data_IF_114049611606
#
_entry.id   IF_114049611606
#
_cell.length_a   1.000
_cell.length_b   1.000
_cell.length_c   1.000
_cell.angle_alpha   90.00
_cell.angle_beta   90.00
_cell.angle_gamma   90.00
#
_symmetry.space_group_name_H-M   'P 1'
#
loop_
_entity.id
_entity.type
_entity.pdbx_description
1 polymer ?
#
# COMPACT_ATOMS: atom_id res chain seq x y z
N UNK A 1 -17.77 -13.15 -13.98
CA UNK A 1 -17.06 -12.42 -15.35
C UNK A 1 -17.35 -11.08 -15.22
N UNK A 2 -18.07 -10.17 -15.48
CA UNK A 2 -18.25 -8.63 -15.23
C UNK A 2 -18.16 -8.24 -13.88
N UNK A 3 -18.15 -8.24 -12.99
CA UNK A 3 -17.61 -8.04 -11.80
C UNK A 3 -16.00 -8.35 -11.94
N UNK A 4 -15.09 -9.08 -12.06
CA UNK A 4 -13.76 -9.65 -12.08
C UNK A 4 -13.24 -8.34 -13.60
N UNK A 5 -13.97 -8.42 -14.51
CA UNK A 5 -13.65 -7.34 -15.44
C UNK A 5 -13.17 -5.79 -15.07
N UNK A 6 -14.55 -5.02 -14.34
CA UNK A 6 -14.71 -4.44 -13.68
C UNK A 6 -13.63 -3.96 -12.73
N UNK A 7 -13.40 -4.70 -11.49
CA UNK A 7 -12.21 -4.64 -10.43
C UNK A 7 -10.92 -4.24 -11.61
N UNK A 8 -10.75 -5.42 -13.23
CA UNK A 8 -9.40 -5.15 -13.51
C UNK A 8 -9.20 -3.46 -14.08
N UNK A 9 -10.88 -3.18 -14.82
CA UNK A 9 -10.73 -1.89 -15.45
C UNK A 9 -10.22 -0.99 -14.22
N UNK A 10 -10.70 -0.87 -13.17
CA UNK A 10 -10.40 -0.28 -12.38
C UNK A 10 -9.04 -0.39 -11.43
N UNK A 11 -8.73 -1.24 -11.45
CA UNK A 11 -7.15 -1.34 -11.55
C UNK A 11 -6.06 -0.70 -12.04
N UNK A 12 -6.75 -1.00 -13.52
CA UNK A 12 -5.68 -0.23 -14.55
C UNK A 12 -5.93 1.22 -15.12
N UNK A 13 -7.28 1.25 -14.58
CA UNK A 13 -7.50 3.46 -14.42
C UNK A 13 -6.17 3.87 -13.10
N UNK A 14 -6.14 3.33 -11.66
CA UNK A 14 -5.40 3.62 -11.06
C UNK A 14 -4.29 3.87 -11.06
N UNK A 15 -3.46 2.72 -11.17
CA UNK A 15 -2.09 2.16 -12.15
C UNK A 15 -2.10 3.36 -13.13
N UNK A 16 -2.77 3.72 -14.18
CA UNK A 16 -2.47 4.59 -15.01
C UNK A 16 -2.16 6.01 -14.60
N UNK A 17 -3.23 6.35 -14.10
CA UNK A 17 -3.70 7.51 -13.29
C UNK A 17 -1.88 8.14 -12.28
N UNK A 18 -1.84 6.83 -11.29
CA UNK A 18 -0.60 7.01 -10.65
C UNK A 18 0.84 6.97 -11.46
N UNK A 19 0.81 6.55 -12.47
CA UNK A 19 1.61 6.64 -13.41
C UNK A 19 1.80 7.67 -14.13
N UNK A 20 0.63 8.49 -14.77
CA UNK A 20 1.06 9.40 -15.09
C UNK A 20 1.20 11.02 -14.23
N UNK A 21 0.20 10.60 -12.80
CA UNK A 21 0.88 11.71 -12.37
C UNK A 21 2.50 11.63 -11.86
N UNK A 22 3.19 10.69 -11.95
CA UNK A 22 4.80 10.73 -11.71
C UNK A 22 5.05 10.65 -12.83
N UNK A 23 4.85 10.76 -13.94
CA UNK A 23 5.66 11.05 -15.33
C UNK A 23 5.50 12.48 -15.26
N UNK A 24 4.04 13.11 -14.92
CA UNK A 24 4.65 14.80 -14.62
C UNK A 24 4.61 15.73 -13.51
N UNK A 25 5.92 14.72 -12.75
CA UNK A 25 6.31 15.08 -11.41
C UNK A 25 7.35 15.76 -11.84
N UNK A 26 7.66 16.20 -12.69
CA UNK A 26 9.18 17.12 -13.16
C UNK A 26 8.72 18.57 -12.91
N UNK A 27 7.49 19.20 -12.96
CA UNK A 27 7.05 20.29 -12.65
C UNK A 27 6.79 20.91 -11.45
N UNK A 28 6.90 20.17 -9.87
CA UNK A 28 6.78 20.21 -8.44
C UNK A 28 6.29 19.28 -7.92
N UNK A 29 7.19 18.76 -6.81
CA UNK A 29 6.50 17.40 -5.79
C UNK A 29 5.59 18.27 -4.79
N UNK A 30 5.42 19.82 -4.97
CA UNK A 30 4.58 20.18 -3.87
C UNK A 30 3.34 19.79 -4.44
N UNK A 31 3.20 20.30 -5.52
CA UNK A 31 2.14 20.02 -7.02
C UNK A 31 1.72 18.27 -6.70
N UNK A 32 2.81 17.98 -6.87
CA UNK A 32 2.25 16.27 -6.84
C UNK A 32 1.36 15.87 -5.70
N UNK A 33 2.38 16.28 -4.74
CA UNK A 33 1.69 15.57 -3.25
C UNK A 33 0.08 16.05 -3.17
N UNK A 34 -0.24 17.34 -3.38
CA UNK A 34 -1.36 17.88 -3.51
C UNK A 34 -2.97 17.02 -4.60
N UNK A 35 -2.05 16.94 -5.61
CA UNK A 35 -2.66 16.23 -6.88
C UNK A 35 -3.06 14.49 -6.48
N UNK A 36 -2.07 13.97 -6.07
CA UNK A 36 -2.22 12.74 -5.59
C UNK A 36 -3.60 12.28 -4.64
N UNK A 37 -3.56 13.61 -3.45
CA UNK A 37 -4.76 13.27 -2.51
C UNK A 37 -5.67 13.78 -3.10
N UNK A 38 -5.87 14.84 -3.79
CA UNK A 38 -7.04 15.34 -4.44
C UNK A 38 -7.81 14.47 -5.39
N UNK A 39 -6.73 14.07 -6.11
CA UNK A 39 -7.70 12.43 -6.95
C UNK A 39 -7.81 11.71 -6.45
N UNK A 40 -7.37 10.80 -5.55
CA UNK A 40 -7.29 9.85 -4.43
C UNK A 40 -8.73 10.08 -3.84
N UNK A 41 -8.85 11.56 -3.56
CA UNK A 41 -10.39 11.59 -2.76
C UNK A 41 -11.26 11.34 -3.92
N UNK A 42 -11.28 11.84 -4.62
CA UNK A 42 -12.40 11.55 -6.00
C UNK A 42 -12.90 9.85 -6.03
N UNK A 43 -11.95 9.16 -5.83
CA UNK A 43 -11.73 7.67 -5.93
C UNK A 43 -12.22 6.96 -5.00
N UNK A 44 -11.97 7.71 -3.65
CA UNK A 44 -12.54 7.13 -2.31
C UNK A 44 -13.81 6.74 -2.03
N UNK A 45 -14.07 5.61 -2.07
CA UNK A 45 -15.93 5.17 -2.18
C UNK A 45 -16.08 5.14 -0.74
N UNK A 46 -14.85 4.46 0.28
CA UNK A 46 -15.53 4.18 1.52
C UNK A 46 -15.63 5.38 2.65
N UNK A 47 -16.14 5.54 3.79
CA UNK A 47 -15.73 6.39 4.94
C UNK A 47 -14.16 6.86 5.50
N UNK A 48 -13.80 5.80 5.54
CA UNK A 48 -12.86 5.28 6.23
C UNK A 48 -11.53 6.02 4.98
N UNK A 49 -11.44 6.01 3.72
CA UNK A 49 -10.84 6.28 2.63
C UNK A 49 -10.89 7.85 2.88
N UNK A 50 -12.24 7.92 2.71
CA UNK A 50 -12.45 9.81 2.55
C UNK A 50 -11.68 10.61 3.98
N UNK A 51 -12.15 10.40 5.21
CA UNK A 51 -11.39 10.59 6.33
C UNK A 51 -10.25 10.82 5.82
N UNK A 52 -8.94 9.43 6.08
CA UNK A 52 -7.95 9.83 5.72
C UNK A 52 -6.81 10.75 5.06
N UNK A 53 -7.46 10.98 3.47
CA UNK A 53 -7.49 11.44 2.71
C UNK A 53 -7.77 13.18 2.77
N UNK A 54 -8.81 13.26 3.47
CA UNK A 54 -9.34 14.61 4.28
C UNK A 54 -8.08 14.99 4.88
N UNK A 55 -7.43 13.97 5.82
CA UNK A 55 -7.23 14.88 7.04
C UNK A 55 -5.29 14.43 5.93
N UNK A 56 -5.48 14.54 5.05
CA UNK A 56 -3.84 14.24 4.59
C UNK A 56 -3.61 15.80 3.66
N UNK A 57 -5.00 15.85 3.40
CA UNK A 57 -5.30 17.18 2.17
C UNK A 57 -4.95 18.31 3.08
N UNK A 58 -5.88 18.18 4.39
CA UNK A 58 -5.48 19.16 5.18
C UNK A 58 -4.22 19.65 5.78
N UNK A 59 -3.34 18.39 6.10
CA UNK A 59 -2.07 18.76 5.93
C UNK A 59 -0.97 19.28 5.35
N UNK A 60 -1.26 19.23 4.00
CA UNK A 60 -1.18 19.40 2.83
C UNK A 60 -0.87 21.25 2.47
N UNK A 61 -2.47 21.38 3.25
CA UNK A 61 -2.29 23.00 3.48
C UNK A 61 -1.36 24.01 3.96
N UNK A 62 -0.23 22.77 4.53
CA UNK A 62 0.73 23.88 5.01
C UNK A 62 1.88 23.99 4.17
N UNK A 63 2.27 24.91 3.80
CA UNK A 63 3.09 25.10 2.90
C UNK A 63 4.48 24.37 3.45
N UNK A 64 5.11 24.43 4.67
CA UNK A 64 5.75 24.31 5.32
C UNK A 64 5.69 22.73 6.04
N UNK A 65 5.06 21.80 4.96
CA UNK A 65 5.30 20.22 5.54
C UNK A 65 6.08 19.46 5.18
N UNK A 66 6.83 18.81 5.90
CA UNK A 66 7.76 17.82 6.01
C UNK A 66 7.32 16.62 4.73
N UNK A 67 6.36 16.31 4.63
CA UNK A 67 5.80 15.50 3.66
C UNK A 67 6.05 16.04 2.11
N UNK A 68 6.64 17.47 2.09
CA UNK A 68 6.68 18.15 0.81
C UNK A 68 8.03 17.42 0.84
N UNK A 69 9.10 17.44 1.30
CA UNK A 69 10.99 17.40 1.33
C UNK A 69 10.68 15.59 0.92
N UNK A 70 9.81 14.40 1.70
CA UNK A 70 9.76 13.30 1.92
C UNK A 70 8.90 12.97 0.31
N UNK A 71 8.40 13.66 -0.18
CA UNK A 71 7.64 13.30 -1.61
C UNK A 71 9.10 13.80 -2.47
N UNK A 72 9.56 15.06 -2.42
CA UNK A 72 10.55 15.04 -3.17
C UNK A 72 12.03 14.23 -3.29
N UNK A 73 12.32 14.01 -1.76
CA UNK A 73 13.08 12.49 -1.90
C UNK A 73 12.85 11.30 -2.77
N UNK A 74 11.57 11.10 -2.33
CA UNK A 74 10.70 9.40 -3.21
C UNK A 74 11.32 9.91 -4.67
N UNK A 75 10.46 10.84 -5.56
CA UNK A 75 10.76 10.91 -6.85
C UNK A 75 12.60 11.07 -6.86
N UNK A 76 12.79 11.76 -6.82
CA UNK A 76 14.48 11.73 -6.73
C UNK A 76 14.72 10.37 -6.53
N UNK A 77 14.92 9.52 -5.49
CA UNK A 77 15.81 8.34 -5.55
C UNK A 77 15.36 6.97 -5.34
N UNK A 78 13.58 6.79 -5.75
CA UNK A 78 13.00 5.95 -5.83
C UNK A 78 12.51 5.56 -7.51
N UNK A 79 12.65 4.40 -8.20
CA UNK A 79 12.54 4.17 -9.24
C UNK A 79 10.89 3.60 -9.57
N UNK A 80 10.44 4.85 -10.72
CA UNK A 80 9.13 5.08 -10.69
C UNK A 80 7.93 3.87 -10.41
N UNK A 81 8.83 2.64 -11.32
CA UNK A 81 7.66 1.28 -11.05
C UNK A 81 7.70 0.72 -9.61
N UNK A 82 8.79 0.91 -9.47
CA UNK A 82 8.65 0.69 -7.71
C UNK A 82 7.62 1.42 -6.57
N UNK A 83 7.39 2.85 -6.79
CA UNK A 83 6.41 3.95 -6.80
C UNK A 83 4.85 3.95 -6.85
N UNK A 84 5.24 3.11 -8.00
CA UNK A 84 3.57 2.70 -8.56
C UNK A 84 3.08 1.42 -7.53
N UNK A 85 3.77 0.14 -7.88
CA UNK A 85 4.20 -0.98 -7.68
C UNK A 85 3.38 -1.08 -5.70
N UNK A 86 4.28 0.04 -5.14
CA UNK A 86 4.11 0.21 -3.59
C UNK A 86 2.47 0.94 -3.47
N UNK A 87 2.09 1.88 -4.32
CA UNK A 87 1.04 2.29 -4.10
C UNK A 87 0.06 1.68 -4.26
N UNK A 88 0.27 0.95 -5.88
CA UNK A 88 -0.89 -0.23 -5.81
C UNK A 88 -1.45 -1.47 -4.46
N UNK A 89 -0.03 -1.96 -4.19
CA UNK A 89 -0.42 -3.03 -3.09
C UNK A 89 -0.75 -2.37 -1.61
N UNK A 90 0.04 -1.07 -1.41
CA UNK A 90 -1.23 -0.62 -0.36
C UNK A 90 -2.34 -0.26 -0.38
N UNK A 91 -2.53 0.86 -0.86
CA UNK A 91 -3.79 1.51 -1.66
C UNK A 91 -4.75 0.88 -1.89
N UNK A 92 -4.45 -0.17 -3.25
CA UNK A 92 -5.28 -0.85 -3.64
C UNK A 92 -5.93 -2.18 -3.86
N UNK A 93 -4.79 -2.84 -3.24
CA UNK A 93 -4.66 -4.36 -2.57
C UNK A 93 -5.19 -3.85 -1.53
N UNK A 94 -4.54 -3.44 -0.29
CA UNK A 94 -4.73 -3.61 1.15
C UNK A 94 -6.31 -2.43 1.17
N UNK A 95 -5.98 -0.76 1.47
CA UNK A 95 -7.51 -0.32 1.56
C UNK A 95 -8.25 -0.76 0.60
N UNK A 96 -8.41 -1.40 -0.58
CA UNK A 96 -9.69 -1.15 -1.11
C UNK A 96 -10.20 -3.12 -1.16
N UNK A 97 -9.19 -3.75 -2.02
CA UNK A 97 -9.55 -4.95 -2.11
C UNK A 97 -9.47 -6.21 -0.43
N UNK A 98 -8.16 -5.99 -0.06
CA UNK A 98 -8.25 -6.49 0.73
C UNK A 98 -8.88 -6.11 2.08
N UNK A 99 -9.58 -4.62 2.40
CA UNK A 99 -10.40 -4.51 3.30
C UNK A 99 -12.07 -4.74 2.87
N UNK A 100 -12.71 -4.72 2.28
CA UNK A 100 -13.47 -5.64 1.42
C UNK A 100 -13.67 -6.71 1.88
N UNK A 101 -12.16 -7.84 1.56
CA UNK A 101 -12.20 -9.07 1.97
C UNK A 101 -12.77 -9.52 3.38
N UNK A 102 -11.97 -8.35 3.86
CA UNK A 102 -11.46 -8.53 5.66
C UNK A 102 -13.07 -8.80 6.22
N UNK A 103 -13.61 -7.22 5.71
CA UNK A 103 -15.38 -7.17 6.57
C UNK A 103 -16.61 -8.22 5.87
N UNK A 104 -16.03 -9.00 4.63
CA UNK A 104 -16.71 -10.26 4.17
C UNK A 104 -16.46 -11.56 5.16
N UNK A 105 -15.40 -11.92 5.78
CA UNK A 105 -15.10 -12.74 6.32
C UNK A 105 -15.72 -12.51 8.05
N UNK A 106 -15.41 -11.09 8.25
CA UNK A 106 -15.84 -10.66 10.09
C UNK A 106 -17.15 -10.68 9.81
N UNK A 107 -18.14 -10.67 8.89
CA UNK A 107 -19.38 -10.35 8.88
C UNK A 107 -19.80 -12.13 8.97
N UNK A 108 -19.24 -12.92 8.23
CA UNK A 108 -19.86 -14.35 8.08
C UNK A 108 -19.07 -15.39 9.24
N UNK A 109 -17.41 -14.72 10.01
CA UNK A 109 -17.58 -15.73 10.96
C UNK A 109 -17.08 -14.86 12.47
N UNK A 110 -17.91 -13.80 12.26
CA UNK A 110 -17.60 -12.99 13.44
C UNK A 110 -16.43 -13.04 14.54
N UNK A 111 -15.48 -12.90 13.60
CA UNK A 111 -14.25 -12.77 14.06
C UNK A 111 -13.36 -11.23 13.67
N UNK A 112 -12.17 -11.29 14.24
CA UNK A 112 -11.53 -9.77 14.13
C UNK A 112 -10.75 -9.89 13.04
N UNK A 113 -10.43 -9.51 12.09
CA UNK A 113 -9.30 -9.80 11.15
C UNK A 113 -8.51 -8.56 10.37
N UNK A 114 -7.07 -8.31 11.50
CA UNK A 114 -6.28 -6.93 11.20
C UNK A 114 -6.04 -6.97 10.02
N UNK A 115 -5.92 -5.67 9.35
CA UNK A 115 -5.79 -5.23 8.13
C UNK A 115 -4.05 -5.42 8.13
N UNK A 116 -3.26 -5.19 8.74
CA UNK A 116 -2.02 -5.42 8.39
C UNK A 116 -1.47 -6.61 9.45
N UNK A 117 -0.23 -7.31 8.86
CA UNK A 117 0.47 -7.54 10.28
C UNK A 117 2.43 -7.48 10.11
N UNK A 118 2.25 -7.21 11.71
CA UNK A 118 4.17 -6.72 11.48
C UNK A 118 4.80 -8.59 12.08
N UNK A 119 6.07 -8.36 11.15
CA UNK A 119 6.61 -9.74 11.21
C UNK A 119 7.45 -9.16 11.96
N UNK A 120 8.60 -9.65 12.95
CA UNK A 120 9.63 -9.84 13.30
C UNK A 120 10.61 -11.22 12.79
N UNK A 121 11.31 -10.63 11.93
CA UNK A 121 12.09 -11.70 11.03
C UNK A 121 13.41 -12.14 11.98
N UNK A 122 13.31 -13.24 12.11
CA UNK A 122 14.17 -14.08 12.80
C UNK A 122 15.26 -15.07 12.01
N UNK A 123 16.50 -14.93 11.75
CA UNK A 123 17.40 -15.62 10.80
C UNK A 123 17.58 -17.22 11.45
N UNK A 124 17.21 -17.66 12.61
CA UNK A 124 17.53 -18.66 12.94
C UNK A 124 16.19 -19.46 12.37
N UNK A 125 15.38 -18.94 13.12
CA UNK A 125 14.04 -19.41 12.15
C UNK A 125 14.01 -19.51 10.99
N UNK A 126 14.17 -19.02 10.10
CA UNK A 126 14.71 -18.77 8.60
C UNK A 126 15.25 -19.90 8.40
N UNK A 127 16.50 -20.07 8.99
CA UNK A 127 17.55 -21.28 8.68
C UNK A 127 16.89 -22.43 8.83
N UNK A 128 15.74 -22.72 10.53
CA UNK A 128 15.86 -24.20 10.26
C UNK A 128 13.90 -24.09 9.60
N UNK A 129 13.60 -23.10 8.79
CA UNK A 129 12.26 -22.58 8.46
C UNK A 129 12.29 -22.30 7.47
N UNK A 130 12.83 -22.35 6.48
CA UNK A 130 12.73 -21.33 5.16
C UNK A 130 11.41 -20.50 5.09
N UNK A 131 10.30 -21.58 4.82
CA UNK A 131 9.04 -21.41 4.48
C UNK A 131 8.17 -20.55 5.33
N UNK A 132 8.77 -20.37 6.61
CA UNK A 132 7.96 -20.35 7.97
C UNK A 132 7.03 -19.12 7.76
N UNK A 133 7.54 -17.97 7.04
CA UNK A 133 7.11 -16.41 6.76
C UNK A 133 6.11 -16.41 5.49
N UNK A 134 6.75 -17.17 4.27
CA UNK A 134 5.94 -17.24 3.00
C UNK A 134 4.35 -17.83 3.28
N UNK A 135 4.43 -18.70 4.36
CA UNK A 135 3.19 -19.59 4.91
C UNK A 135 1.95 -18.66 5.39
N UNK A 136 2.43 -17.72 6.48
CA UNK A 136 1.86 -16.40 7.38
C UNK A 136 1.84 -15.65 6.04
N UNK A 137 2.40 -14.94 5.37
CA UNK A 137 1.63 -14.15 4.10
C UNK A 137 0.65 -14.93 3.27
N UNK A 138 1.43 -15.98 2.59
CA UNK A 138 0.25 -16.66 1.85
C UNK A 138 -1.49 -16.84 2.66
N UNK A 139 -1.33 -17.31 3.88
CA UNK A 139 -2.65 -17.70 4.98
C UNK A 139 -3.46 -16.40 5.21
N UNK A 140 -2.28 -15.29 5.56
CA UNK A 140 -3.05 -13.75 5.54
C UNK A 140 -3.63 -13.38 4.26
N UNK A 141 -3.28 -13.15 2.93
CA UNK A 141 -3.63 -13.02 1.58
C UNK A 141 -5.09 -13.66 1.36
N UNK A 142 -4.86 -14.89 1.78
CA UNK A 142 -6.84 -15.49 1.58
C UNK A 142 -7.98 -14.93 2.38
N UNK A 143 -7.50 -14.51 3.46
CA UNK A 143 -8.16 -13.65 4.59
C UNK A 143 -8.02 -11.84 4.25
N UNK A 144 -7.20 -11.82 3.00
CA UNK A 144 -7.45 -10.07 2.40
C UNK A 144 -6.43 -9.16 3.46
N UNK A 145 -5.42 -9.78 4.04
CA UNK A 145 -4.26 -9.03 4.64
C UNK A 145 -2.77 -8.87 3.70
N UNK A 146 -2.83 -7.78 3.32
CA UNK A 146 -1.68 -7.41 2.24
C UNK A 146 -1.11 -6.87 2.70
N UNK A 147 -0.76 -6.19 3.68
CA UNK A 147 0.32 -5.24 4.17
C UNK A 147 0.77 -6.37 5.07
N UNK A 148 2.42 -6.25 5.21
CA UNK A 148 3.05 -6.82 5.88
C UNK A 148 4.74 -5.77 6.48
N UNK A 149 4.57 -5.27 7.61
CA UNK A 149 5.64 -4.81 8.06
C UNK A 149 6.69 -5.85 8.55
N UNK A 150 7.65 -5.57 7.81
CA UNK A 150 9.01 -6.45 8.38
C UNK A 150 10.12 -5.50 9.38
N UNK A 151 10.10 -6.49 10.70
CA UNK A 151 11.26 -5.74 11.15
C UNK A 151 12.12 -6.95 11.58
N UNK A 152 13.52 -6.24 11.74
CA UNK A 152 14.80 -6.73 11.33
C UNK A 152 15.19 -6.84 12.80
N UNK A 153 15.84 -7.75 13.57
CA UNK A 153 16.23 -7.51 14.74
C UNK A 153 17.95 -7.50 14.34
N UNK A 154 18.59 -7.82 12.98
CA UNK A 154 19.91 -7.29 12.88
C UNK A 154 19.81 -6.16 11.58
N UNK A 155 20.22 -5.21 11.38
CA UNK A 155 20.26 -4.29 9.75
C UNK A 155 20.43 -5.02 8.83
N UNK A 156 20.53 -6.56 8.52
CA UNK A 156 20.48 -7.46 7.44
C UNK A 156 19.46 -7.09 6.52
N UNK A 157 19.07 -6.23 5.81
CA UNK A 157 17.78 -6.46 4.77
C UNK A 157 17.59 -7.65 3.76
N UNK A 158 18.33 -8.49 3.71
CA UNK A 158 18.74 -9.37 2.70
C UNK A 158 17.72 -10.52 3.20
N UNK A 159 17.49 -10.70 4.25
CA UNK A 159 16.67 -11.73 4.95
C UNK A 159 15.24 -11.37 4.06
N UNK A 160 15.12 -10.37 3.77
CA UNK A 160 13.72 -10.09 3.59
C UNK A 160 13.56 -10.59 2.50
N UNK A 161 14.65 -10.78 0.97
CA UNK A 161 14.61 -10.41 -0.56
C UNK A 161 13.33 -12.23 -0.87
N UNK A 162 13.61 -13.14 -0.13
CA UNK A 162 12.68 -14.55 -0.45
C UNK A 162 10.98 -14.02 0.10
N UNK A 163 11.26 -13.16 0.54
CA UNK A 163 9.45 -12.53 0.89
C UNK A 163 8.99 -11.45 -0.11
N UNK A 164 9.65 -10.64 -0.74
CA UNK A 164 9.71 -9.74 -1.59
C UNK A 164 9.08 -10.34 -3.26
N UNK A 165 9.80 -11.38 -3.67
CA UNK A 165 9.23 -12.12 -4.65
C UNK A 165 8.47 -12.60 -5.21
#
# INVERSE_FOLDING_TARGET
>A
MEEKMGKDITKILVECMLDKILQDSRSSPRRLARNLVDISLNFAKGRFQKRFLSDAQEMLKNPESAYYELVSDQIANVDRKHMVTFGMNLGYNGCTVGAKRIREIEAEQNLNIPWSLSLLLDRERLLINPDSYCRIIEQGRKIGIYVYLFFLHDENADLCLPLIE
#
